data_IF_959733852023
#
_entry.id   IF_959733852023
#
_cell.length_a   1.000
_cell.length_b   1.000
_cell.length_c   1.000
_cell.angle_alpha   90.00
_cell.angle_beta   90.00
_cell.angle_gamma   90.00
#
_symmetry.space_group_name_H-M   'P 1'
#
loop_
_entity.id
_entity.type
_entity.pdbx_description
1 polymer ?
#
# COMPACT_ATOMS: atom_id res chain seq x y z
N UNK A 1 -15.68 -0.80 14.93
CA UNK A 1 -14.75 0.29 15.40
C UNK A 1 -13.54 -0.80 16.28
N UNK A 2 -12.31 -0.62 16.02
CA UNK A 2 -11.25 -1.07 16.69
C UNK A 2 -10.81 -0.02 17.84
N UNK A 3 -11.24 -0.76 19.17
CA UNK A 3 -10.39 0.27 20.23
C UNK A 3 -11.01 1.66 20.26
N UNK A 4 -12.25 1.92 19.57
CA UNK A 4 -12.94 3.65 19.50
C UNK A 4 -12.53 4.23 18.07
N UNK A 5 -11.28 3.21 17.62
CA UNK A 5 -11.08 4.07 16.20
C UNK A 5 -11.88 3.25 14.93
N UNK A 6 -11.87 4.01 14.33
CA UNK A 6 -12.85 3.95 13.21
C UNK A 6 -11.56 3.39 11.88
N UNK A 7 -11.56 2.20 11.42
CA UNK A 7 -10.75 1.44 10.30
C UNK A 7 -10.90 1.38 8.98
N UNK A 8 -10.42 2.18 8.23
CA UNK A 8 -10.81 2.38 6.71
C UNK A 8 -9.61 1.49 5.95
N UNK A 9 -9.97 0.59 4.72
CA UNK A 9 -9.42 -0.14 4.01
C UNK A 9 -9.03 0.56 2.62
N UNK A 10 -8.33 0.63 1.94
CA UNK A 10 -8.45 1.55 0.72
C UNK A 10 -7.40 -0.09 -0.31
N UNK A 11 -8.34 0.10 -1.38
CA UNK A 11 -7.66 -0.77 -2.14
C UNK A 11 -7.50 -0.21 -3.73
N UNK A 12 -6.61 -0.44 -4.07
CA UNK A 12 -6.96 0.48 -5.49
C UNK A 12 -7.02 -1.07 -7.07
N UNK A 13 -7.45 -0.53 -7.74
CA UNK A 13 -7.87 -1.64 -8.51
C UNK A 13 -7.61 -1.51 -10.22
N UNK A 14 -7.02 -2.31 -10.87
CA UNK A 14 -7.12 -2.08 -12.01
C UNK A 14 -7.19 -3.86 -12.70
N UNK A 15 -8.14 -3.90 -13.10
CA UNK A 15 -8.25 -5.25 -14.01
C UNK A 15 -7.99 -6.63 -12.87
N UNK A 16 -8.40 -6.78 -11.49
CA UNK A 16 -8.42 -7.70 -10.42
C UNK A 16 -9.39 -8.13 -9.94
N UNK A 17 -10.53 -8.28 -10.63
CA UNK A 17 -11.72 -8.91 -10.52
C UNK A 17 -11.51 -10.22 -9.83
N UNK A 18 -10.61 -11.37 -9.98
CA UNK A 18 -10.32 -12.21 -9.04
C UNK A 18 -9.79 -11.99 -8.13
N UNK A 19 -8.59 -11.44 -7.71
CA UNK A 19 -8.06 -11.24 -6.81
C UNK A 19 -8.96 -10.12 -5.58
N UNK A 20 -9.91 -9.47 -5.65
CA UNK A 20 -10.61 -8.37 -5.27
C UNK A 20 -11.59 -9.50 -4.69
N UNK A 21 -11.98 -10.27 -5.37
CA UNK A 21 -13.14 -11.08 -4.60
C UNK A 21 -12.09 -12.12 -3.29
N UNK A 22 -10.90 -12.14 -3.21
CA UNK A 22 -10.38 -12.92 -2.94
C UNK A 22 -10.19 -11.72 -1.74
N UNK A 23 -9.58 -10.92 -1.57
CA UNK A 23 -9.51 -10.03 -0.88
C UNK A 23 -10.55 -9.71 -0.13
N UNK A 24 -11.44 -9.16 -0.35
CA UNK A 24 -13.21 -8.76 0.26
C UNK A 24 -13.44 -10.00 1.11
N UNK A 25 -13.68 -11.30 0.30
CA UNK A 25 -13.99 -12.36 1.12
C UNK A 25 -13.35 -12.46 2.51
N UNK A 26 -12.30 -12.31 2.74
CA UNK A 26 -11.91 -12.56 3.94
C UNK A 26 -11.05 -10.98 4.68
N UNK A 27 -11.80 -10.10 4.25
CA UNK A 27 -12.34 -8.65 4.98
C UNK A 27 -11.96 -9.05 6.46
N UNK A 28 -11.29 -8.56 7.46
CA UNK A 28 -12.09 -8.51 9.16
C UNK A 28 -13.11 -7.92 9.27
N UNK A 29 -14.10 -8.35 10.41
CA UNK A 29 -15.35 -7.43 10.70
C UNK A 29 -15.18 -6.63 11.49
N UNK A 30 -13.64 -6.36 11.99
CA UNK A 30 -13.43 -4.63 12.55
C UNK A 30 -13.09 -4.07 11.45
N UNK A 31 -13.18 -3.75 10.40
CA UNK A 31 -13.03 -2.77 9.51
C UNK A 31 -14.23 -1.98 8.98
N UNK A 32 -13.63 -0.54 9.39
CA UNK A 32 -15.82 -0.14 9.46
C UNK A 32 -16.08 0.29 7.79
N UNK A 33 -14.76 0.70 6.99
CA UNK A 33 -14.79 0.83 5.64
C UNK A 33 -13.84 0.65 5.09
N UNK A 34 -14.46 0.01 4.00
CA UNK A 34 -13.58 -0.48 2.41
C UNK A 34 -13.74 0.44 1.11
N UNK A 35 -12.86 1.43 0.84
CA UNK A 35 -13.00 1.42 -0.07
C UNK A 35 -11.81 1.01 -1.64
N UNK A 36 -12.64 0.16 -2.43
CA UNK A 36 -12.39 0.40 -3.85
C UNK A 36 -12.13 1.21 -4.67
N UNK A 37 -11.08 2.08 -4.84
CA UNK A 37 -10.67 2.40 -5.98
C UNK A 37 -10.33 1.86 -7.28
N UNK A 38 -11.34 1.71 -8.49
CA UNK A 38 -11.05 1.69 -9.58
C UNK A 38 -10.68 2.63 -10.53
N UNK A 39 -9.45 2.11 -10.77
CA UNK A 39 -8.49 2.88 -11.78
C UNK A 39 -8.58 2.69 -13.23
N UNK A 40 -10.04 2.87 -13.82
CA UNK A 40 -10.36 2.22 -15.40
C UNK A 40 -9.95 0.99 -15.44
N UNK A 41 -10.50 -0.25 -15.08
CA UNK A 41 -11.05 -1.14 -15.06
C UNK A 41 -11.96 -1.45 -15.86
N UNK A 42 -11.44 -2.64 -17.46
CA UNK A 42 -12.34 -3.06 -17.84
C UNK A 42 -13.20 -4.46 -17.81
N UNK A 43 -12.75 -4.96 -16.81
CA UNK A 43 -12.87 -6.72 -16.41
C UNK A 43 -13.86 -6.30 -15.44
N UNK A 44 -15.00 -7.12 -14.57
CA UNK A 44 -15.89 -6.48 -13.19
C UNK A 44 -15.35 -6.68 -12.10
N UNK A 45 -14.01 -5.59 -11.94
CA UNK A 45 -13.25 -5.78 -10.64
C UNK A 45 -14.63 -4.44 -9.72
N UNK A 46 -15.01 -3.30 -10.69
CA UNK A 46 -15.94 -2.74 -9.75
C UNK A 46 -17.28 -3.47 -9.24
N UNK A 47 -17.87 -3.83 -10.37
CA UNK A 47 -18.83 -4.99 -9.97
C UNK A 47 -18.76 -5.89 -8.89
N UNK A 48 -17.58 -6.86 -8.61
CA UNK A 48 -17.48 -7.57 -7.63
C UNK A 48 -17.23 -6.69 -6.12
N UNK A 49 -16.77 -5.76 -6.12
CA UNK A 49 -16.61 -5.24 -5.10
C UNK A 49 -17.75 -4.40 -4.36
N UNK A 50 -18.28 -3.65 -5.38
CA UNK A 50 -19.83 -3.22 -4.91
C UNK A 50 -20.47 -4.76 -4.95
N UNK A 51 -20.51 -5.89 -5.04
CA UNK A 51 -21.71 -7.31 -4.44
C UNK A 51 -21.39 -7.43 -2.71
N UNK A 52 -19.93 -7.20 -2.64
CA UNK A 52 -19.11 -7.66 -1.43
C UNK A 52 -19.34 -6.10 -0.13
N UNK A 53 -20.24 -5.06 -0.53
CA UNK A 53 -20.72 -3.99 -0.09
C UNK A 53 -19.41 -2.89 -0.03
N UNK A 54 -18.47 -3.07 -1.11
CA UNK A 54 -17.74 -1.85 -0.55
C UNK A 54 -17.57 -0.82 -1.82
N UNK A 55 -17.21 0.55 -0.73
CA UNK A 55 -17.19 1.75 -1.34
C UNK A 55 -16.72 1.64 -2.92
N UNK A 56 -16.84 1.88 -4.04
CA UNK A 56 -16.08 1.96 -5.08
C UNK A 56 -16.55 3.37 -5.96
N UNK A 57 -15.00 3.78 -5.77
CA UNK A 57 -14.63 5.14 -6.14
C UNK A 57 -13.95 5.15 -7.42
N UNK A 58 -14.11 5.59 -8.16
CA UNK A 58 -13.44 6.13 -9.81
C UNK A 58 -12.85 6.63 -10.36
N UNK A 59 -11.12 6.29 -10.78
CA UNK A 59 -10.11 7.32 -10.63
C UNK A 59 -10.34 7.12 -12.20
N UNK A 60 -10.32 7.85 -13.31
CA UNK A 60 -10.53 7.84 -14.66
C UNK A 60 -9.20 8.27 -15.04
N UNK A 61 -7.70 8.51 -14.73
CA UNK A 61 -6.56 8.73 -15.04
C UNK A 61 -6.39 7.69 -14.45
N UNK A 62 -5.24 7.02 -15.13
CA UNK A 62 -4.38 5.92 -14.34
C UNK A 62 -3.47 6.30 -13.70
N UNK A 63 -2.83 5.67 -12.63
CA UNK A 63 -2.02 6.00 -11.85
C UNK A 63 -1.92 5.25 -10.57
N UNK A 64 -1.17 4.53 -10.29
CA UNK A 64 -0.83 3.95 -8.70
C UNK A 64 -1.24 4.77 -7.41
N UNK A 65 -0.36 5.72 -7.63
CA UNK A 65 -0.20 7.21 -6.64
C UNK A 65 -1.83 8.03 -6.70
N UNK A 66 -1.77 7.93 -8.16
CA UNK A 66 -3.47 8.44 -7.81
C UNK A 66 -4.65 7.99 -7.22
N UNK A 67 -4.85 6.66 -7.97
CA UNK A 67 -5.67 5.93 -7.06
C UNK A 67 -5.49 5.83 -5.14
N UNK A 68 -4.37 6.09 -4.85
CA UNK A 68 -4.63 5.60 -3.48
C UNK A 68 -4.23 7.50 -3.08
N UNK A 69 -4.48 8.42 -3.61
CA UNK A 69 -4.59 9.66 -3.49
C UNK A 69 -6.13 10.30 -3.07
N UNK A 70 -6.80 9.67 -4.35
CA UNK A 70 -8.49 9.44 -4.75
C UNK A 70 -8.99 8.62 -3.18
N UNK A 71 -8.61 7.57 -2.88
CA UNK A 71 -8.97 6.82 -2.07
C UNK A 71 -8.40 7.50 -0.29
N UNK A 72 -7.33 8.46 -0.15
CA UNK A 72 -7.64 9.36 1.20
C UNK A 72 -8.54 10.08 1.38
N UNK A 73 -9.03 10.69 0.23
CA UNK A 73 -9.68 12.09 0.45
C UNK A 73 -11.15 11.44 0.46
N UNK A 74 -11.47 10.09 0.53
CA UNK A 74 -12.84 9.57 0.78
C UNK A 74 -12.87 8.74 1.82
N UNK A 75 -11.53 8.58 2.74
CA UNK A 75 -11.48 7.77 4.22
C UNK A 75 -11.76 8.66 5.20
N UNK A 76 -12.84 8.15 6.21
CA UNK A 76 -13.48 8.73 7.33
C UNK A 76 -12.95 7.75 8.56
N UNK A 77 -11.89 6.67 8.33
CA UNK A 77 -11.38 6.36 9.47
C UNK A 77 -10.57 6.98 9.83
N UNK A 78 -9.90 6.55 11.51
CA UNK A 78 -8.93 7.58 12.03
C UNK A 78 -7.63 7.18 11.80
N UNK A 79 -7.50 5.46 11.39
CA UNK A 79 -6.91 4.66 10.85
C UNK A 79 -6.54 4.22 9.78
N UNK A 80 -6.10 4.45 9.05
CA UNK A 80 -5.64 3.96 7.09
C UNK A 80 -5.19 2.88 7.17
N UNK A 81 -5.57 1.56 6.24
CA UNK A 81 -4.80 0.57 5.94
C UNK A 81 -5.02 0.83 4.57
N UNK A 82 -3.47 0.09 3.57
CA UNK A 82 -3.85 -0.13 2.05
C UNK A 82 -3.08 -1.73 2.04
N UNK A 83 -4.06 -2.36 0.94
CA UNK A 83 -3.68 -3.61 0.25
C UNK A 83 -3.87 -3.32 -1.26
N UNK A 84 -3.04 -3.98 -1.77
CA UNK A 84 -3.54 -4.47 -3.47
C UNK A 84 -4.69 -5.45 -3.64
N UNK A 85 -5.13 -5.23 -4.55
CA UNK A 85 -6.56 -5.92 -4.98
C UNK A 85 -5.96 -7.40 -5.44
N UNK A 86 -4.90 -7.49 -5.93
CA UNK A 86 -4.12 -8.83 -6.59
C UNK A 86 -3.98 -10.16 -5.27
N UNK A 87 -4.48 -9.87 -4.24
CA UNK A 87 -4.30 -10.89 -3.21
C UNK A 87 -2.95 -11.48 -2.77
N UNK A 88 -2.20 -10.98 -3.04
CA UNK A 88 -0.69 -10.98 -3.00
C UNK A 88 -0.64 -10.40 -1.05
N UNK A 89 -1.32 -9.47 -0.56
CA UNK A 89 -1.61 -8.80 0.64
C UNK A 89 -2.39 -10.01 1.35
N UNK A 90 -2.26 -10.37 2.29
CA UNK A 90 -3.49 -11.25 3.02
C UNK A 90 -4.10 -10.28 3.85
N UNK A 91 -5.57 -9.90 3.66
CA UNK A 91 -6.62 -9.28 4.35
C UNK A 91 -6.41 -9.65 6.03
N UNK A 92 -6.28 -11.05 6.45
CA UNK A 92 -6.05 -11.44 7.77
C UNK A 92 -4.62 -11.00 8.67
N UNK A 93 -3.75 -10.17 7.98
CA UNK A 93 -2.58 -9.41 8.22
C UNK A 93 -3.12 -8.19 9.15
N UNK A 94 -4.15 -7.76 8.68
CA UNK A 94 -5.02 -6.43 9.44
C UNK A 94 -5.21 -6.45 10.62
N UNK A 95 -5.64 -7.36 11.43
CA UNK A 95 -5.65 -7.62 12.58
C UNK A 95 -4.59 -8.25 13.26
N UNK A 96 -3.37 -8.41 12.79
CA UNK A 96 -2.17 -8.40 13.76
C UNK A 96 -1.28 -7.26 13.21
N UNK A 97 -1.50 -6.84 12.44
CA UNK A 97 -0.85 -5.19 12.08
C UNK A 97 -1.40 -4.04 12.99
N UNK A 98 -2.65 -3.95 13.27
CA UNK A 98 -3.21 -3.33 14.42
C UNK A 98 -2.95 -3.74 15.21
N UNK A 99 -2.84 -4.62 16.00
CA UNK A 99 -2.46 -4.95 17.33
C UNK A 99 -1.01 -4.07 17.26
N UNK A 100 -0.27 -4.64 16.61
CA UNK A 100 1.26 -4.10 16.59
C UNK A 100 1.10 -2.53 16.53
N UNK A 101 0.48 -1.78 15.54
CA UNK A 101 0.62 -0.38 15.82
C UNK A 101 0.00 0.51 16.62
N UNK A 102 -0.69 -0.35 17.83
CA UNK A 102 -1.03 0.03 19.13
C UNK A 102 -0.15 -0.37 20.16
N UNK A 103 -0.01 -1.60 19.78
CA UNK A 103 1.41 -1.78 20.76
C UNK A 103 2.65 -1.14 20.93
N UNK A 104 3.23 -0.73 19.69
CA UNK A 104 4.53 -0.09 19.66
C UNK A 104 4.05 1.33 19.18
N UNK A 105 2.81 1.84 19.66
CA UNK A 105 2.69 3.13 19.60
C UNK A 105 2.68 4.17 18.42
N UNK A 106 3.46 3.57 16.87
CA UNK A 106 3.33 3.97 15.67
C UNK A 106 2.45 4.97 15.43
N UNK A 107 2.75 6.22 14.44
CA UNK A 107 2.19 6.90 13.81
C UNK A 107 1.87 6.04 12.33
N UNK A 108 3.56 5.15 11.40
CA UNK A 108 2.97 4.68 10.42
C UNK A 108 3.92 3.15 10.58
N UNK A 109 3.31 2.37 10.32
CA UNK A 109 3.19 0.58 9.88
C UNK A 109 3.62 0.25 8.86
N UNK A 110 4.97 0.34 8.32
CA UNK A 110 4.66 -0.43 6.67
C UNK A 110 4.96 -2.64 7.35
N UNK A 111 4.56 -2.80 6.28
CA UNK A 111 4.22 -4.39 6.49
C UNK A 111 5.08 -4.84 5.29
N UNK A 112 6.29 -5.51 5.81
CA UNK A 112 7.33 -6.16 5.43
C UNK A 112 6.89 -7.31 4.51
N UNK A 113 7.54 -7.40 3.07
CA UNK A 113 6.94 -8.78 2.34
C UNK A 113 8.32 -9.72 2.73
N UNK A 114 9.28 -9.09 3.46
CA UNK A 114 10.63 -9.83 3.51
C UNK A 114 10.85 -10.65 5.26
N UNK A 115 10.96 -11.82 5.02
CA UNK A 115 11.68 -12.72 4.32
C UNK A 115 10.13 -13.21 3.20
N UNK A 116 10.11 -13.46 1.97
CA UNK A 116 9.47 -13.80 1.12
C UNK A 116 9.66 -15.49 1.03
N UNK A 117 8.40 -15.96 1.66
CA UNK A 117 8.36 -17.33 2.42
C UNK A 117 7.84 -18.25 1.20
N UNK A 118 6.87 -17.96 0.15
CA UNK A 118 6.53 -18.14 -1.00
C UNK A 118 7.52 -17.58 -2.13
N UNK A 119 8.36 -18.86 -2.82
CA UNK A 119 9.60 -18.83 -3.57
C UNK A 119 8.35 -17.76 -5.04
N UNK A 120 7.78 -18.57 -5.12
CA UNK A 120 6.46 -18.00 -6.42
C UNK A 120 6.24 -16.67 -6.45
N UNK A 121 5.81 -16.09 -5.00
CA UNK A 121 5.11 -14.29 -4.77
C UNK A 121 6.11 -13.18 -5.13
N UNK A 122 7.45 -13.72 -5.59
CA UNK A 122 8.46 -12.42 -5.45
C UNK A 122 9.85 -13.27 -6.15
N UNK A 123 9.47 -12.81 -7.90
CA UNK A 123 10.70 -12.93 -8.73
C UNK A 123 12.26 -12.87 -8.62
N UNK A 124 13.45 -13.25 -8.45
CA UNK A 124 14.60 -12.88 -8.00
C UNK A 124 15.42 -11.45 -8.76
N UNK A 125 14.45 -11.21 -9.87
CA UNK A 125 14.91 -9.49 -10.23
C UNK A 125 14.14 -8.79 -9.32
N UNK A 126 12.85 -8.23 -9.22
CA UNK A 126 11.77 -7.94 -7.92
C UNK A 126 12.72 -8.16 -6.73
N UNK A 127 13.31 -8.94 -6.43
CA UNK A 127 13.88 -8.94 -4.86
C UNK A 127 15.04 -8.12 -4.74
N UNK A 128 15.90 -8.19 -6.11
CA UNK A 128 16.99 -7.30 -6.79
C UNK A 128 16.49 -6.07 -6.43
N UNK A 129 15.42 -5.87 -7.51
CA UNK A 129 14.69 -4.04 -7.44
C UNK A 129 14.63 -3.43 -6.32
N UNK A 130 13.57 -4.25 -5.35
CA UNK A 130 13.51 -3.98 -3.85
C UNK A 130 14.65 -3.71 -2.97
N UNK A 131 15.62 -4.41 -3.00
CA UNK A 131 16.93 -4.39 -2.14
C UNK A 131 17.58 -2.52 -2.86
N UNK A 132 17.73 -2.42 -3.49
CA UNK A 132 18.67 -1.27 -4.55
C UNK A 132 17.65 0.25 -4.05
N UNK A 133 16.15 -0.40 -4.08
CA UNK A 133 15.52 1.23 -3.80
C UNK A 133 15.50 0.98 -2.18
N UNK A 134 15.77 -0.01 -1.46
CA UNK A 134 15.19 0.27 -0.16
C UNK A 134 16.57 0.90 0.54
N UNK A 135 18.04 0.34 -0.05
CA UNK A 135 19.01 0.72 0.07
C UNK A 135 19.52 2.23 0.04
N UNK A 136 19.09 2.59 -1.29
CA UNK A 136 19.12 3.98 -1.82
C UNK A 136 18.48 4.81 -0.99
N UNK A 137 16.80 4.62 -0.85
CA UNK A 137 16.36 4.98 0.51
C UNK A 137 16.56 5.40 1.86
N UNK A 138 17.62 4.26 2.17
CA UNK A 138 17.59 4.42 3.53
C UNK A 138 19.28 5.72 3.34
N UNK A 139 19.61 5.52 2.57
CA UNK A 139 20.99 6.42 2.64
C UNK A 139 20.84 7.36 2.36
N UNK A 140 20.21 7.90 1.27
CA UNK A 140 19.12 9.24 1.09
C UNK A 140 18.36 9.79 2.34
N UNK A 141 18.07 8.99 3.21
CA UNK A 141 17.04 9.77 3.96
C UNK A 141 17.34 9.18 5.43
N UNK A 142 18.61 8.88 5.60
CA UNK A 142 19.30 8.58 6.83
C UNK A 142 18.51 7.66 7.37
N UNK A 143 17.38 6.94 7.20
CA UNK A 143 16.54 5.71 7.97
C UNK A 143 17.03 4.63 7.48
N UNK A 144 16.78 3.47 7.88
CA UNK A 144 16.68 1.97 7.94
C UNK A 144 15.57 1.99 7.29
N UNK A 145 15.41 1.28 6.13
CA UNK A 145 13.70 0.86 5.32
C UNK A 145 14.34 -0.29 4.82
N UNK A 146 13.65 -1.39 4.93
CA UNK A 146 13.64 -2.75 4.36
C UNK A 146 12.87 -3.11 3.24
N UNK A 147 12.13 -2.19 3.31
CA UNK A 147 10.96 -2.75 2.11
C UNK A 147 10.77 -1.31 1.54
N UNK A 148 11.12 -0.68 0.78
CA UNK A 148 10.58 0.72 0.05
C UNK A 148 9.39 0.62 -0.41
N UNK A 149 9.20 -0.86 -1.34
CA UNK A 149 8.37 -1.15 -2.35
C UNK A 149 7.00 -1.51 -1.61
N UNK A 150 7.24 -1.88 -0.50
CA UNK A 150 5.72 -2.51 -0.19
C UNK A 150 4.37 -1.66 0.05
N UNK A 151 3.33 -2.33 -0.34
CA UNK A 151 2.31 -1.56 -1.12
C UNK A 151 1.08 -1.71 0.60
N UNK A 152 1.08 -2.30 1.41
CA UNK A 152 0.62 -2.48 2.09
C UNK A 152 1.16 -1.93 4.09
N UNK A 153 0.40 -0.69 4.30
CA UNK A 153 0.13 0.32 5.40
C UNK A 153 -0.63 0.07 6.04
N UNK A 154 -0.36 0.66 7.27
CA UNK A 154 -1.21 1.13 8.86
C UNK A 154 -0.59 2.04 9.07
N UNK A 155 -1.66 3.17 9.02
CA UNK A 155 -1.19 4.90 9.64
C UNK A 155 -2.66 5.40 9.97
N UNK A 156 -2.05 6.62 10.91
CA UNK A 156 -2.86 7.59 11.29
C UNK A 156 -3.27 8.23 9.91
N UNK A 157 -4.81 8.36 9.90
CA UNK A 157 -5.12 9.31 8.84
C UNK A 157 -4.47 10.92 9.26
N UNK A 158 -4.46 11.59 10.32
CA UNK A 158 -3.77 12.95 10.55
C UNK A 158 -2.58 13.06 10.05
N UNK A 159 -2.13 12.21 9.76
CA UNK A 159 -0.37 12.24 9.08
C UNK A 159 -0.42 12.98 7.89
N UNK A 160 -1.50 12.47 7.17
CA UNK A 160 -1.76 12.90 5.61
C UNK A 160 -1.47 14.48 5.84
N UNK A 161 -1.95 15.13 6.46
CA UNK A 161 -2.14 16.90 6.56
C UNK A 161 -0.88 17.24 6.24
N UNK A 162 0.05 16.51 6.84
CA UNK A 162 1.60 16.90 7.02
C UNK A 162 2.54 16.08 5.87
N UNK A 163 2.10 15.65 5.26
CA UNK A 163 2.81 14.83 3.88
C UNK A 163 2.46 15.60 2.50
N UNK A 164 3.55 15.35 1.73
CA UNK A 164 3.56 16.51 0.74
C UNK A 164 3.61 15.16 -0.59
N UNK A 165 2.50 14.59 -1.09
CA UNK A 165 1.79 13.30 -1.95
C UNK A 165 1.90 13.95 -3.14
N UNK A 166 3.14 14.22 -4.03
CA UNK A 166 3.14 14.45 -5.32
C UNK A 166 2.96 13.46 -6.66
N UNK A 167 3.83 11.68 -6.20
CA UNK A 167 3.23 10.85 -7.09
C UNK A 167 2.07 10.26 -7.61
N UNK A 168 1.64 10.22 -8.60
CA UNK A 168 0.60 9.49 -9.60
C UNK A 168 1.13 8.47 -9.87
N UNK A 169 2.33 7.87 -10.17
CA UNK A 169 2.94 6.34 -10.38
C UNK A 169 3.28 5.73 -9.43
N UNK A 170 4.45 4.68 -9.47
CA UNK A 170 4.56 3.77 -8.98
C UNK A 170 5.66 3.98 -7.82
N UNK A 171 5.99 5.06 -7.84
CA UNK A 171 7.36 5.89 -6.82
C UNK A 171 6.47 6.32 -5.97
N UNK A 172 5.42 6.40 -5.75
CA UNK A 172 4.05 6.67 -4.38
C UNK A 172 4.58 5.51 -3.45
N UNK A 173 4.86 4.63 -3.73
CA UNK A 173 4.69 3.50 -2.76
C UNK A 173 6.22 4.24 -1.71
N UNK A 174 7.22 4.70 -2.43
CA UNK A 174 8.27 5.28 -2.02
C UNK A 174 8.09 6.46 -1.21
N UNK A 175 7.61 6.99 -2.05
CA UNK A 175 7.07 8.05 -1.40
C UNK A 175 6.19 8.87 -0.23
N UNK A 176 5.10 8.01 0.08
CA UNK A 176 4.47 8.08 1.06
C UNK A 176 5.54 7.90 2.40
N UNK A 177 6.22 6.89 2.03
CA UNK A 177 7.10 6.62 3.36
C UNK A 177 8.09 7.27 3.73
N UNK A 178 8.79 8.09 2.99
CA UNK A 178 9.61 9.08 2.83
C UNK A 178 8.80 10.66 3.52
N UNK A 179 7.84 11.16 3.21
CA UNK A 179 6.82 11.82 3.86
C UNK A 179 6.30 11.55 5.39
N UNK A 180 5.88 10.23 5.19
CA UNK A 180 5.76 10.24 6.77
C UNK A 180 6.56 10.18 7.60
N UNK A 181 8.30 9.68 7.07
CA UNK A 181 9.63 10.31 8.08
C UNK A 181 9.38 11.69 7.83
N UNK A 182 9.65 12.22 6.94
CA UNK A 182 9.47 14.06 6.86
C UNK A 182 8.63 14.39 8.18
N UNK A 183 7.33 13.95 8.32
CA UNK A 183 6.19 14.45 8.98
C UNK A 183 6.71 14.42 10.50
N UNK A 184 7.95 13.93 10.41
CA UNK A 184 8.33 12.99 12.31
C UNK A 184 7.89 12.30 12.46
N UNK A 185 6.72 11.05 11.94
CA UNK A 185 5.90 10.03 12.26
C UNK A 185 6.77 8.95 12.71
N UNK A 186 6.14 8.27 13.94
CA UNK A 186 7.25 6.96 14.55
C UNK A 186 6.19 6.22 13.63
N UNK A 187 7.42 5.61 12.72
CA UNK A 187 7.72 5.04 11.87
C UNK A 187 8.47 3.04 12.13
N UNK A 188 7.60 2.01 11.87
CA UNK A 188 8.00 0.85 11.82
C UNK A 188 7.85 0.02 11.18
N UNK A 189 8.48 -1.30 11.32
CA UNK A 189 8.26 -2.56 10.06
C UNK A 189 7.95 -3.55 10.53
N UNK A 190 6.83 -4.23 9.83
CA UNK A 190 6.46 -5.59 10.55
C UNK A 190 6.08 -6.85 9.22
N UNK A 191 7.70 -8.01 9.37
CA UNK A 191 6.96 -8.83 8.25
C UNK A 191 5.82 -9.49 8.20
N UNK A 192 5.05 -9.79 7.09
CA UNK A 192 3.61 -10.37 7.05
C UNK A 192 3.90 -11.16 6.09
N UNK A 193 3.47 -12.44 6.10
CA UNK A 193 3.43 -13.14 5.02
C UNK A 193 2.66 -12.68 3.85
N UNK A 194 3.65 -12.57 2.57
CA UNK A 194 3.48 -12.08 1.42
C UNK A 194 3.19 -13.51 0.45
N UNK A 195 2.04 -13.49 -0.24
CA UNK A 195 2.11 -14.76 -0.99
C UNK A 195 1.72 -14.37 -2.57
N UNK A 196 1.75 -15.30 -3.68
CA UNK A 196 1.99 -15.27 -5.23
C UNK A 196 0.24 -14.53 -5.12
N UNK A 197 0.20 -13.56 -6.13
CA UNK A 197 -0.49 -12.64 -6.46
C UNK A 197 -1.58 -13.20 -7.46
N UNK A 198 -2.97 -13.23 -7.46
CA UNK A 198 -3.55 -13.37 -9.13
C UNK A 198 -3.94 -12.18 -9.87
N UNK A 199 -3.99 -12.92 -11.35
CA UNK A 199 -3.74 -12.05 -12.76
C UNK A 199 -2.38 -11.93 -12.82
N UNK A 200 -1.99 -10.75 -13.77
CA UNK A 200 -1.35 -10.18 -14.36
C UNK A 200 -0.37 -9.33 -13.84
N UNK A 201 0.78 -9.45 -14.44
CA UNK A 201 2.09 -8.17 -13.54
C UNK A 201 1.76 -7.34 -14.39
N UNK A 202 1.59 -6.01 -13.75
CA UNK A 202 1.55 -4.92 -14.83
C UNK A 202 2.61 -4.00 -14.57
N UNK A 203 3.79 -4.42 -13.88
CA UNK A 203 5.01 -3.77 -13.68
C UNK A 203 5.72 -3.85 -14.15
N UNK A 204 6.59 -2.92 -15.11
CA UNK A 204 8.22 -3.31 -15.90
C UNK A 204 8.69 -3.21 -14.40
N UNK A 205 9.52 -3.56 -14.61
CA UNK A 205 10.87 -3.65 -12.96
C UNK A 205 12.07 -2.60 -13.90
N UNK A 206 12.50 -2.77 -15.30
CA UNK A 206 13.51 -2.06 -15.19
C UNK A 206 13.42 -0.34 -15.67
N UNK A 207 11.98 0.23 -16.14
CA UNK A 207 11.26 1.17 -16.23
C UNK A 207 11.21 1.86 -14.98
N UNK A 208 9.97 0.98 -14.03
CA UNK A 208 9.52 1.80 -13.32
C UNK A 208 10.75 1.45 -12.16
N UNK A 209 11.69 0.88 -11.95
CA UNK A 209 13.26 0.72 -11.15
C UNK A 209 13.81 2.02 -11.48
N UNK A 210 13.75 2.38 -12.81
CA UNK A 210 14.93 3.52 -12.89
C UNK A 210 13.92 4.66 -12.77
N UNK A 211 12.71 4.60 -12.66
CA UNK A 211 11.97 6.10 -12.22
C UNK A 211 12.03 6.11 -11.03
N UNK A 212 11.78 5.43 -10.14
CA UNK A 212 11.82 5.39 -8.65
C UNK A 212 13.19 5.71 -8.21
N UNK A 213 14.07 4.93 -8.77
CA UNK A 213 15.77 5.63 -8.13
C UNK A 213 15.72 7.01 -9.07
N UNK A 214 15.24 6.94 -9.74
CA UNK A 214 15.32 8.93 -10.37
C UNK A 214 14.34 9.87 -9.30
N UNK A 215 13.19 9.65 -8.81
CA UNK A 215 12.48 10.48 -8.42
C UNK A 215 12.69 10.17 -6.78
N UNK A 216 13.73 9.26 -6.40
CA UNK A 216 14.15 9.22 -4.95
C UNK A 216 15.34 10.29 -4.99
N UNK A 217 16.21 10.33 -5.98
CA UNK A 217 16.97 11.60 -6.08
C UNK A 217 16.48 13.16 -5.89
N UNK A 218 15.47 13.07 -6.58
CA UNK A 218 14.32 14.49 -7.13
C UNK A 218 14.10 15.03 -5.86
N UNK A 219 13.00 13.96 -5.08
CA UNK A 219 12.07 14.38 -3.92
C UNK A 219 13.53 14.46 -2.63
N UNK A 220 14.94 13.63 -3.10
CA UNK A 220 15.58 14.67 -1.82
C UNK A 220 16.28 15.84 -1.79
N UNK A 221 16.52 16.56 -3.33
CA UNK A 221 16.71 17.47 -3.26
C UNK A 221 15.96 18.85 -3.64
N UNK A 222 14.55 18.48 -4.06
CA UNK A 222 13.32 19.56 -4.22
C UNK A 222 13.25 19.96 -2.78
#
# INVERSE_FOLDING_TARGET
>A
MYHEQRITVIIPCLNEEQGIEQVLSRMPKLVDQVIVVDNGSTDRTADVAVSFGAEVIREHVRGYGRAYKRGFAAATGDVIITLDGDHSYPPEAISYLLEAFKHLQVDFLNALRFPVRDKEAMSFKHKMGNLILSLATSILYFRWMRDSQSGMWVFRRSILAKMKLESDGMAFSEEIKIEALKSGARFEEISILYTSRLGEIKLNPWRDGLYNLWFLLKKRFS
#
